data_IF_601956171154
#
_entry.id   IF_601956171154
#
_cell.length_a   1.000
_cell.length_b   1.000
_cell.length_c   1.000
_cell.angle_alpha   90.00
_cell.angle_beta   90.00
_cell.angle_gamma   90.00
#
_symmetry.space_group_name_H-M   'P 1'
#
loop_
_entity.id
_entity.type
_entity.pdbx_description
1 polymer ?
#
# COMPACT_ATOMS: atom_id res chain seq x y z
N UNK A 1 -20.59 19.76 12.09
CA UNK A 1 -19.58 19.59 12.74
C UNK A 1 -18.76 18.58 12.20
N UNK A 2 -18.04 18.11 12.31
CA UNK A 2 -17.31 16.94 11.50
C UNK A 2 -16.22 17.17 11.69
N UNK A 3 -15.85 17.13 13.23
CA UNK A 3 -14.97 16.15 13.52
C UNK A 3 -14.32 15.40 13.23
N UNK A 4 -15.39 14.29 12.83
CA UNK A 4 -15.04 12.79 12.31
C UNK A 4 -14.82 12.52 11.25
N UNK A 5 -13.82 12.74 11.09
CA UNK A 5 -13.15 12.40 9.55
C UNK A 5 -12.77 11.20 9.39
N UNK A 6 -12.25 10.72 8.23
CA UNK A 6 -12.08 9.55 7.51
C UNK A 6 -10.89 8.66 8.73
N UNK A 7 -9.80 9.51 9.45
CA UNK A 7 -9.00 8.95 9.82
C UNK A 7 -9.48 8.42 11.47
N UNK A 8 -10.53 8.49 12.09
CA UNK A 8 -11.16 7.56 12.84
C UNK A 8 -11.91 6.50 12.48
N UNK A 9 -11.46 5.83 10.98
CA UNK A 9 -11.97 4.68 10.48
C UNK A 9 -10.81 3.87 9.90
N UNK A 10 -9.47 4.78 10.22
CA UNK A 10 -8.41 3.57 9.46
C UNK A 10 -8.30 2.32 10.89
N UNK A 11 -8.06 1.62 9.84
CA UNK A 11 -7.85 0.08 10.18
C UNK A 11 -9.44 -0.73 10.64
N UNK A 12 -10.59 0.08 10.59
CA UNK A 12 -11.78 -0.57 10.56
C UNK A 12 -11.44 -1.70 9.44
N UNK A 13 -12.57 -3.11 9.85
CA UNK A 13 -12.52 -4.48 9.43
C UNK A 13 -11.20 -4.52 8.84
N UNK A 14 -9.79 -4.30 9.64
CA UNK A 14 -8.58 -4.70 8.94
C UNK A 14 -8.76 -6.11 9.02
N UNK A 15 -7.90 -6.71 8.44
CA UNK A 15 -7.24 -8.28 8.41
C UNK A 15 -5.72 -8.32 7.78
N UNK A 16 -5.05 -8.66 9.10
CA UNK A 16 -3.21 -8.90 8.76
C UNK A 16 -3.07 -10.16 8.56
N UNK A 17 -2.11 -10.24 7.54
CA UNK A 17 -1.27 -11.74 7.29
C UNK A 17 0.10 -11.86 7.89
N UNK A 18 0.54 -12.62 7.51
CA UNK A 18 2.32 -13.14 7.44
C UNK A 18 2.80 -13.52 6.69
N UNK A 19 3.71 -12.71 5.79
CA UNK A 19 4.04 -13.31 4.73
C UNK A 19 6.08 -13.00 4.96
N UNK A 20 6.97 -13.66 4.05
CA UNK A 20 7.39 -13.72 4.06
C UNK A 20 8.30 -12.13 2.91
N UNK A 21 9.17 -11.65 3.58
CA UNK A 21 9.88 -10.75 2.44
C UNK A 21 10.86 -10.93 1.58
N UNK A 22 10.80 -9.90 0.21
CA UNK A 22 11.66 -10.29 -0.73
C UNK A 22 13.38 -10.02 -0.81
N UNK A 23 13.50 -9.71 0.49
CA UNK A 23 14.96 -9.47 1.12
C UNK A 23 15.72 -8.27 0.11
N UNK A 24 15.09 -7.73 -1.00
CA UNK A 24 15.82 -6.51 -2.25
C UNK A 24 15.01 -5.64 -2.10
N UNK A 25 13.28 -5.71 -1.81
CA UNK A 25 12.64 -4.26 -1.91
C UNK A 25 12.73 -3.62 -0.35
N UNK A 26 12.17 -4.39 0.38
CA UNK A 26 12.14 -5.03 2.12
C UNK A 26 13.12 -5.66 2.44
N UNK A 27 13.26 -5.11 3.69
CA UNK A 27 14.77 -4.90 4.22
C UNK A 27 14.52 -4.91 5.58
N UNK A 28 14.95 -5.78 6.66
CA UNK A 28 14.88 -5.67 7.88
C UNK A 28 16.25 -4.97 8.35
N UNK A 29 15.74 -3.79 9.39
CA UNK A 29 16.47 -2.66 9.91
C UNK A 29 16.13 -3.03 11.52
N UNK A 30 17.09 -3.49 12.17
CA UNK A 30 17.11 -3.50 13.57
C UNK A 30 17.02 -2.13 14.49
N UNK A 31 17.45 -0.45 13.37
CA UNK A 31 17.23 0.68 14.17
C UNK A 31 15.54 1.26 13.76
N UNK A 32 15.18 0.71 12.77
CA UNK A 32 14.13 0.99 12.15
C UNK A 32 12.75 1.09 12.88
N UNK A 33 12.00 1.47 13.35
CA UNK A 33 10.31 1.91 13.82
C UNK A 33 9.70 0.17 13.08
N UNK A 34 9.62 -0.73 13.64
CA UNK A 34 8.73 -1.92 13.48
C UNK A 34 9.69 -2.37 12.43
N UNK A 35 11.17 -2.46 13.01
CA UNK A 35 11.69 -3.44 12.23
C UNK A 35 11.97 -3.19 10.46
N UNK A 36 12.03 -1.87 9.82
CA UNK A 36 12.03 -1.90 8.29
C UNK A 36 11.61 -0.48 8.05
N UNK A 37 12.51 0.33 7.12
CA UNK A 37 12.58 1.45 6.73
C UNK A 37 11.42 1.70 5.67
N UNK A 38 10.82 1.15 5.36
CA UNK A 38 9.93 0.23 4.29
C UNK A 38 7.97 0.45 4.96
N UNK A 39 8.34 0.15 5.87
CA UNK A 39 6.77 0.24 7.18
C UNK A 39 6.16 1.15 6.53
N UNK A 40 4.78 0.61 6.32
CA UNK A 40 3.99 2.09 5.32
C UNK A 40 3.12 1.72 4.29
N UNK A 41 4.45 1.13 3.59
CA UNK A 41 4.14 1.11 1.97
C UNK A 41 3.38 0.41 1.70
N UNK A 42 2.78 0.33 0.04
CA UNK A 42 2.48 -0.79 -0.48
C UNK A 42 2.94 -1.97 -0.80
N UNK A 43 2.53 -2.89 -0.79
CA UNK A 43 3.20 -4.54 -1.37
C UNK A 43 2.00 -5.43 -2.14
N UNK A 44 2.96 -5.71 -3.39
CA UNK A 44 2.46 -6.85 -4.24
C UNK A 44 3.37 -8.51 -3.57
N UNK A 45 2.70 -9.74 -4.13
CA UNK A 45 3.60 -10.90 -4.59
C UNK A 45 4.27 -11.08 -5.18
N UNK A 46 5.65 -11.24 -5.12
CA UNK A 46 6.55 -11.19 -6.26
C UNK A 46 6.68 -12.85 -6.24
N UNK A 47 6.02 -13.89 -5.30
CA UNK A 47 5.90 -15.12 -5.43
C UNK A 47 5.29 -15.89 -4.48
N UNK A 48 4.94 -16.87 -4.29
CA UNK A 48 3.94 -17.52 -3.17
C UNK A 48 4.16 -17.49 -1.99
N UNK A 49 3.69 -16.51 -0.81
CA UNK A 49 3.98 -16.59 -0.06
C UNK A 49 5.08 -15.27 0.61
N UNK A 50 5.73 -14.52 -1.09
CA UNK A 50 6.85 -13.91 -0.43
C UNK A 50 6.06 -12.09 -1.26
N UNK A 51 6.35 -11.31 -0.57
CA UNK A 51 5.65 -10.14 -0.52
C UNK A 51 7.18 -9.48 -0.76
N UNK A 52 7.16 -8.12 -1.84
CA UNK A 52 7.87 -7.26 -2.72
C UNK A 52 7.33 -5.67 -2.52
N UNK A 53 7.92 -4.48 -2.17
CA UNK A 53 6.91 -3.46 -2.60
C UNK A 53 6.65 -3.08 -3.82
N UNK A 54 5.71 -2.71 -4.53
CA UNK A 54 4.50 -2.51 -6.10
C UNK A 54 5.41 -1.40 -6.19
N UNK A 55 5.51 -1.72 -7.84
CA UNK A 55 5.62 -1.05 -8.89
C UNK A 55 4.83 -0.24 -9.57
N UNK A 56 4.92 0.44 -10.43
CA UNK A 56 3.91 0.91 -11.34
C UNK A 56 2.65 -0.08 -11.82
N UNK A 57 1.53 0.21 -12.04
CA UNK A 57 0.73 -0.51 -12.41
C UNK A 57 0.64 -2.28 -11.61
N UNK A 58 1.53 -2.59 -10.53
CA UNK A 58 0.97 -3.64 -9.87
C UNK A 58 -0.17 -3.67 -8.88
N UNK A 59 -0.48 -5.12 -8.83
CA UNK A 59 -2.00 -5.30 -7.87
C UNK A 59 -1.25 -4.89 -6.36
N UNK A 60 -2.30 -4.47 -5.48
CA UNK A 60 -1.77 -3.88 -4.40
C UNK A 60 -2.38 -5.05 -3.05
N UNK A 61 -1.32 -6.08 -2.48
CA UNK A 61 -2.15 -6.79 -1.43
C UNK A 61 -2.45 -5.86 -0.50
N UNK A 62 -1.65 -5.21 0.02
CA UNK A 62 -1.82 -4.01 1.52
C UNK A 62 -0.49 -3.45 1.30
N UNK A 63 -0.62 -2.94 2.82
CA UNK A 63 0.08 -2.08 3.45
C UNK A 63 0.97 -3.13 4.50
N UNK A 64 2.42 -2.40 4.41
CA UNK A 64 3.09 -3.06 4.77
C UNK A 64 3.34 -3.07 6.92
N UNK A 65 3.69 -3.55 7.86
CA UNK A 65 3.04 -3.18 9.09
C UNK A 65 4.15 -3.31 9.88
N UNK A 66 5.00 -4.65 9.65
CA UNK A 66 6.06 -4.74 10.42
C UNK A 66 7.04 -5.71 9.20
N UNK A 67 8.15 -5.97 10.12
CA UNK A 67 9.41 -6.75 9.49
C UNK A 67 10.14 -7.49 10.99
N UNK A 68 10.12 -8.43 10.82
CA UNK A 68 10.56 -9.19 11.60
C UNK A 68 12.08 -9.48 11.26
N UNK A 69 12.74 -9.53 12.55
CA UNK A 69 14.62 -10.22 12.32
C UNK A 69 14.52 -11.52 11.66
N UNK A 70 13.91 -12.18 11.33
CA UNK A 70 13.40 -13.95 10.86
C UNK A 70 13.23 -13.58 9.12
N UNK A 71 13.10 -12.60 8.62
CA UNK A 71 12.53 -12.39 7.23
C UNK A 71 10.82 -12.41 6.99
N UNK A 72 10.43 -12.39 7.78
CA UNK A 72 8.93 -12.27 7.91
C UNK A 72 8.47 -11.06 7.73
N UNK A 73 7.04 -10.94 7.80
CA UNK A 73 6.40 -9.58 7.83
C UNK A 73 5.02 -9.77 7.95
N UNK A 74 3.99 -8.84 8.62
CA UNK A 74 3.20 -8.23 8.60
C UNK A 74 2.48 -7.41 7.91
N UNK A 75 1.34 -7.66 6.54
CA UNK A 75 0.88 -6.83 6.11
C UNK A 75 -1.14 -7.01 6.19
N UNK A 76 -1.31 -5.47 6.32
CA UNK A 76 -2.78 -5.05 6.52
C UNK A 76 -3.07 -5.67 5.29
N UNK A 77 -3.89 -7.01 4.77
CA UNK A 77 -4.55 -6.78 3.50
C UNK A 77 -6.11 -6.38 3.12
N UNK A 78 -6.49 -6.41 4.22
CA UNK A 78 -8.68 -5.86 4.26
C UNK A 78 -8.17 -4.26 5.21
N UNK A 79 -9.25 -3.97 4.83
CA UNK A 79 -10.01 -2.88 5.91
C UNK A 79 -9.26 -1.49 5.16
N UNK A 80 -9.63 -0.20 6.29
CA UNK A 80 -9.25 1.15 5.65
C UNK A 80 -7.83 1.29 6.63
N UNK A 81 -7.27 1.84 5.07
CA UNK A 81 -5.98 1.79 5.61
C UNK A 81 -5.00 3.48 4.59
N UNK A 82 -3.78 4.34 5.44
CA UNK A 82 -3.56 4.92 4.94
C UNK A 82 -2.26 4.65 3.87
N UNK A 83 -2.41 4.89 2.30
CA UNK A 83 -1.25 4.55 1.88
C UNK A 83 -0.42 5.64 1.26
N UNK A 84 0.83 5.98 0.49
CA UNK A 84 1.55 7.46 -0.16
C UNK A 84 1.12 6.99 -1.16
N UNK A 85 0.96 8.25 -1.97
CA UNK A 85 0.43 8.30 -3.37
C UNK A 85 1.61 9.04 -3.63
N UNK A 86 1.42 8.12 -5.43
CA UNK A 86 2.86 8.21 -6.42
C UNK A 86 3.03 9.83 -6.93
N UNK A 87 4.23 9.68 -7.26
CA UNK A 87 5.02 11.25 -7.58
C UNK A 87 3.91 11.84 -8.92
N UNK A 88 3.17 12.62 -8.29
CA UNK A 88 2.77 12.97 -9.62
C UNK A 88 0.96 12.21 -9.87
N UNK A 89 0.59 11.42 -9.10
CA UNK A 89 -0.25 10.60 -9.29
C UNK A 89 -1.64 11.26 -9.26
N UNK A 90 -2.74 10.78 -9.73
CA UNK A 90 -3.88 11.45 -9.74
C UNK A 90 -4.94 10.52 -9.01
N UNK A 91 -5.38 10.91 -8.11
CA UNK A 91 -6.05 10.33 -6.77
C UNK A 91 -7.43 10.80 -6.42
N UNK A 92 -8.45 10.17 -7.39
CA UNK A 92 -9.52 10.62 -7.20
C UNK A 92 -10.70 9.70 -6.40
N UNK A 93 -11.56 10.32 -5.44
CA UNK A 93 -12.28 9.78 -4.97
C UNK A 93 -13.00 8.24 -5.25
N UNK A 94 -13.36 7.06 -4.72
CA UNK A 94 -14.23 6.04 -5.12
C UNK A 94 -13.84 5.34 -6.30
N UNK A 95 -12.32 5.60 -7.02
CA UNK A 95 -11.87 4.75 -7.80
C UNK A 95 -10.99 3.33 -7.01
N UNK A 96 -10.78 2.56 -7.69
CA UNK A 96 -10.06 1.35 -7.36
C UNK A 96 -8.26 1.81 -7.53
N UNK A 97 -7.48 1.90 -6.52
CA UNK A 97 -6.21 1.71 -7.13
C UNK A 97 -4.96 0.44 -7.46
N UNK A 98 -3.88 0.75 -8.38
CA UNK A 98 -2.63 -0.07 -8.43
C UNK A 98 -1.86 1.11 -7.66
N UNK A 99 -0.74 -0.41 -7.94
CA UNK A 99 0.78 0.37 -7.61
C UNK A 99 1.33 1.70 -8.43
N UNK A 100 2.28 2.46 -7.90
CA UNK A 100 2.56 3.36 -8.30
C UNK A 100 4.47 3.64 -7.97
N UNK A 101 4.94 4.26 -8.42
CA UNK A 101 6.25 5.05 -8.10
C UNK A 101 6.18 6.30 -7.76
N UNK A 102 6.84 6.31 -6.60
CA UNK A 102 7.16 7.60 -5.81
C UNK A 102 8.17 8.57 -6.21
N UNK A 103 8.75 9.84 -5.99
CA UNK A 103 9.93 10.07 -6.13
C UNK A 103 10.76 9.33 -6.36
N UNK A 104 11.78 9.81 -7.24
CA UNK A 104 12.89 9.27 -7.03
C UNK A 104 12.83 7.99 -7.60
N UNK A 105 11.44 7.24 -8.65
CA UNK A 105 10.66 6.12 -8.50
C UNK A 105 11.03 4.77 -7.55
N UNK A 106 10.94 5.77 -6.38
CA UNK A 106 10.87 4.58 -5.29
C UNK A 106 9.55 3.60 -5.62
N UNK A 107 9.78 2.33 -5.18
CA UNK A 107 8.43 1.42 -5.21
C UNK A 107 7.71 1.91 -3.69
N UNK A 108 6.45 0.98 -3.53
CA UNK A 108 5.80 1.32 -2.68
C UNK A 108 4.53 1.92 -2.29
N UNK A 109 4.35 3.29 -3.31
CA UNK A 109 3.47 4.26 -3.67
C UNK A 109 1.90 3.27 -4.37
N UNK A 110 1.13 4.39 -4.54
CA UNK A 110 -0.55 3.93 -5.09
C UNK A 110 -0.72 5.37 -5.64
N UNK A 111 -1.71 4.48 -7.39
CA UNK A 111 -2.69 5.54 -7.85
C UNK A 111 -3.83 5.60 -8.33
N UNK A 112 -4.81 5.74 -8.81
CA UNK A 112 -5.79 5.05 -9.93
C UNK A 112 -5.44 4.23 -11.04
N UNK A 113 -6.50 3.17 -11.14
CA UNK A 113 -6.32 2.68 -11.89
C UNK A 113 -5.90 3.15 -13.64
N UNK A 114 -5.93 3.40 -14.61
CA UNK A 114 -6.12 3.88 -16.15
C UNK A 114 -7.21 2.78 -16.54
N UNK A 115 -8.34 3.27 -16.45
CA UNK A 115 -9.24 3.07 -17.25
C UNK A 115 -9.50 2.75 -18.50
N UNK A 116 -8.87 3.48 -19.40
CA UNK A 116 -8.16 3.00 -20.54
C UNK A 116 -7.80 1.87 -20.78
N UNK A 117 -6.65 0.90 -19.53
CA UNK A 117 -5.86 -0.33 -19.73
C UNK A 117 -6.81 -1.28 -18.80
N UNK A 118 -7.38 -1.78 -19.81
CA UNK A 118 -8.03 -3.08 -19.08
C UNK A 118 -6.94 -4.44 -18.39
N UNK A 119 -5.96 -4.35 -18.36
CA UNK A 119 -4.95 -5.33 -17.71
C UNK A 119 -4.51 -4.67 -16.86
N UNK A 120 -4.66 -3.23 -16.78
CA UNK A 120 -4.47 -2.41 -15.07
C UNK A 120 -5.60 -2.38 -14.32
N UNK A 121 -7.08 -2.36 -14.84
CA UNK A 121 -8.27 -2.47 -14.39
C UNK A 121 -8.32 -3.47 -13.75
N UNK A 122 -7.67 -5.19 -14.51
CA UNK A 122 -7.68 -6.03 -14.06
C UNK A 122 -7.03 -6.21 -12.29
N UNK A 123 -6.06 -5.86 -12.39
CA UNK A 123 -5.18 -5.87 -11.12
C UNK A 123 -5.86 -4.68 -10.01
N UNK A 124 -6.61 -3.64 -10.51
CA UNK A 124 -7.29 -2.69 -9.55
C UNK A 124 -7.87 -3.19 -8.71
N UNK A 125 -7.89 -2.65 -7.14
CA UNK A 125 -8.42 -3.13 -6.37
C UNK A 125 -8.61 -1.92 -5.20
N UNK A 126 -9.93 -2.50 -4.02
CA UNK A 126 -10.47 -0.95 -3.40
C UNK A 126 -10.59 -0.03 -3.64
N UNK A 127 -11.08 1.32 -2.89
CA UNK A 127 -11.33 2.19 -3.19
C UNK A 127 -10.78 3.80 -2.68
N UNK A 128 -10.62 4.65 -3.10
CA UNK A 128 -9.98 5.53 -2.34
C UNK A 128 -10.77 6.27 -1.29
N UNK A 129 -11.05 6.82 -0.33
CA UNK A 129 -11.52 7.38 0.68
C UNK A 129 -11.29 8.97 0.85
N UNK A 130 -9.84 9.29 0.99
CA UNK A 130 -9.53 10.34 1.28
C UNK A 130 -8.32 10.81 0.44
N UNK A 131 -8.30 11.50 -0.01
CA UNK A 131 -7.21 11.92 -1.42
C UNK A 131 -6.82 13.68 -0.71
N UNK A 132 -7.05 13.99 0.34
CA UNK A 132 -7.09 15.42 0.41
C UNK A 132 -5.51 15.90 0.69
N UNK A 133 -4.46 14.47 1.35
CA UNK A 133 -2.95 14.74 1.04
C UNK A 133 -2.29 13.58 0.54
N UNK A 134 -1.72 14.18 -0.22
CA UNK A 134 -1.15 12.91 -1.68
C UNK A 134 -0.38 12.25 -0.95
N UNK A 135 0.71 12.10 0.56
CA UNK A 135 1.23 11.67 1.14
C UNK A 135 1.08 10.78 1.45
N UNK A 136 -0.83 10.27 1.78
CA UNK A 136 -1.32 9.70 2.87
C UNK A 136 -2.89 9.76 2.33
N UNK A 137 -2.96 8.74 1.53
CA UNK A 137 -3.96 8.88 0.95
C UNK A 137 -5.17 7.73 1.52
N UNK A 138 -6.11 7.21 2.35
CA UNK A 138 -6.58 6.81 2.88
C UNK A 138 -7.40 6.19 1.62
N UNK A 139 -7.09 4.37 1.72
CA UNK A 139 -7.80 3.95 0.78
C UNK A 139 -8.39 2.07 1.82
N UNK A 140 -9.85 2.02 0.99
CA UNK A 140 -10.78 0.62 1.60
C UNK A 140 -10.61 -0.63 0.70
N UNK A 141 -9.46 -1.01 1.23
CA UNK A 141 -8.81 -2.84 0.03
C UNK A 141 -10.05 -3.63 0.75
#
# INVERSE_FOLDING_TARGET
MSARTTASNEGAAAAFETFEIDGSTITYSATEANGSAQVGLAVTFSAAGTVALVADADHVVGKLISVERDGFCTVQTRGTMTLPGGDGATLTLNLPIVGDLGPDSAKGYVRIANSAVAAELAKARGEIRDATTTTAVVVSL
#
